data_IF_478152763644
#
_entry.id   IF_478152763644
#
_cell.length_a   1.000
_cell.length_b   1.000
_cell.length_c   1.000
_cell.angle_alpha   90.00
_cell.angle_beta   90.00
_cell.angle_gamma   90.00
#
_symmetry.space_group_name_H-M   'P 1'
#
loop_
_entity.id
_entity.type
_entity.pdbx_description
1 polymer ?
#
# COMPACT_ATOMS: atom_id res chain seq x y z
N UNK A 1 -4.61 28.61 6.43
CA UNK A 1 -3.17 27.43 6.35
C UNK A 1 -3.15 27.11 5.13
N UNK A 2 -1.55 26.73 4.79
CA UNK A 2 -1.17 26.56 3.92
C UNK A 2 -0.70 24.85 3.61
N UNK A 3 -1.00 23.86 3.03
CA UNK A 3 -0.51 22.60 3.76
C UNK A 3 1.01 22.79 3.92
N UNK A 4 1.78 22.36 5.07
CA UNK A 4 3.09 22.34 5.14
C UNK A 4 3.83 21.17 3.75
N UNK A 5 4.85 21.71 3.16
CA UNK A 5 5.45 20.94 2.27
C UNK A 5 5.87 19.61 2.42
N UNK A 6 4.96 18.74 1.54
CA UNK A 6 5.52 17.19 2.26
C UNK A 6 7.09 17.24 2.52
N UNK A 7 7.81 16.24 3.47
CA UNK A 7 8.87 16.72 3.61
C UNK A 7 10.22 15.97 2.96
N UNK A 8 10.91 16.26 1.84
CA UNK A 8 11.68 15.83 1.08
C UNK A 8 11.85 14.26 1.59
N UNK A 9 12.56 13.62 2.10
CA UNK A 9 12.41 12.21 2.40
C UNK A 9 11.05 11.58 2.53
N UNK A 10 10.11 11.86 2.67
CA UNK A 10 8.97 11.26 2.38
C UNK A 10 8.63 11.32 0.70
N UNK A 11 9.15 12.49 0.10
CA UNK A 11 8.71 11.82 -0.93
C UNK A 11 9.79 10.94 -1.89
N UNK A 12 10.64 10.68 -1.43
CA UNK A 12 11.64 10.05 -1.86
C UNK A 12 11.23 8.41 -1.47
N UNK A 13 10.59 8.13 -0.66
CA UNK A 13 9.73 7.32 -0.35
C UNK A 13 8.90 6.86 -1.16
N UNK A 14 8.06 8.29 -1.24
CA UNK A 14 6.99 8.01 -2.05
C UNK A 14 7.45 7.02 -3.22
N UNK A 15 8.30 8.03 -3.89
CA UNK A 15 8.95 7.55 -5.62
C UNK A 15 9.67 6.45 -5.41
N UNK A 16 10.21 6.22 -4.55
CA UNK A 16 10.79 4.39 -4.40
C UNK A 16 9.89 3.37 -4.91
N UNK A 17 8.42 3.42 -3.49
CA UNK A 17 7.38 2.32 -3.26
C UNK A 17 6.85 2.78 -5.62
N UNK A 18 6.98 3.60 -6.02
CA UNK A 18 6.30 4.07 -6.96
C UNK A 18 7.19 2.93 -7.73
N UNK A 19 8.39 3.48 -7.97
CA UNK A 19 9.25 2.31 -8.52
C UNK A 19 9.60 1.26 -8.66
N UNK A 20 9.06 0.82 -7.21
CA UNK A 20 8.76 -0.78 -7.10
C UNK A 20 7.47 -1.20 -7.72
N UNK A 21 6.08 -0.22 -7.75
CA UNK A 21 5.25 -0.56 -8.22
C UNK A 21 4.98 -0.66 -9.63
N UNK A 22 6.17 -0.08 -10.26
CA UNK A 22 6.17 -0.27 -12.03
C UNK A 22 6.65 -1.61 -12.06
N UNK A 23 7.51 -2.17 -10.91
CA UNK A 23 8.27 -3.14 -11.45
C UNK A 23 7.73 -4.55 -10.97
N UNK A 24 6.33 -4.83 -10.31
CA UNK A 24 5.10 -5.56 -9.64
C UNK A 24 4.75 -5.84 -11.18
N UNK A 25 4.63 -7.49 -10.66
CA UNK A 25 3.65 -8.34 -11.67
C UNK A 25 2.12 -8.39 -10.87
N UNK A 26 1.28 -8.41 -11.51
CA UNK A 26 -0.53 -8.30 -11.48
C UNK A 26 -0.31 -8.87 -9.64
N UNK A 27 -0.43 -10.44 -9.37
CA UNK A 27 0.06 -10.74 -8.36
C UNK A 27 0.48 -9.74 -7.38
N UNK A 28 1.70 -9.38 -7.61
CA UNK A 28 2.29 -8.31 -6.57
C UNK A 28 1.69 -7.16 -6.38
N UNK A 29 1.05 -6.30 -7.27
CA UNK A 29 0.20 -5.65 -7.11
C UNK A 29 -1.27 -5.32 -6.07
N UNK A 30 -1.97 -6.47 -6.68
CA UNK A 30 -3.01 -7.51 -5.68
C UNK A 30 -3.07 -7.02 -4.22
N UNK A 31 -1.67 -7.96 -3.90
CA UNK A 31 -0.86 -7.92 -2.48
C UNK A 31 -1.07 -6.30 -2.33
N UNK A 32 -0.06 -6.08 -2.50
CA UNK A 32 0.00 -4.62 -1.98
C UNK A 32 -1.42 -3.75 -1.82
N UNK A 33 -2.44 -3.94 -2.84
CA UNK A 33 -3.65 -3.78 -2.78
C UNK A 33 -4.53 -3.93 -1.27
N UNK A 34 -4.59 -5.24 -1.09
CA UNK A 34 -5.50 -5.21 0.31
C UNK A 34 -4.58 -5.05 1.39
N UNK A 35 -3.05 -5.17 1.22
CA UNK A 35 -2.47 -3.98 2.71
C UNK A 35 -2.62 -2.93 2.38
N UNK A 36 -2.54 -1.91 1.54
CA UNK A 36 -3.41 -0.69 1.46
C UNK A 36 -4.59 -0.68 1.98
N UNK A 37 -5.59 -0.97 1.27
CA UNK A 37 -6.83 -1.30 1.81
C UNK A 37 -7.13 -1.38 3.52
N UNK A 38 -6.35 -2.67 3.75
CA UNK A 38 -6.08 -3.18 5.27
C UNK A 38 -5.82 -1.84 6.39
N UNK A 39 -4.87 -1.12 5.42
CA UNK A 39 -4.41 -0.01 6.62
C UNK A 39 -4.92 1.68 6.28
N UNK A 40 -5.59 1.59 5.02
CA UNK A 40 -6.76 2.72 5.43
C UNK A 40 -7.91 2.53 6.27
N UNK A 41 -8.23 1.16 6.01
CA UNK A 41 -9.12 0.78 7.27
C UNK A 41 -9.30 0.16 8.81
N UNK A 42 -8.89 0.85 9.74
CA UNK A 42 -8.99 0.35 10.54
C UNK A 42 -9.91 0.09 11.77
N UNK A 43 -9.89 -1.81 11.23
CA UNK A 43 -11.39 -2.40 11.93
C UNK A 43 -11.37 -3.70 10.72
N UNK A 44 -11.20 -3.66 10.07
CA UNK A 44 -11.11 -5.06 9.17
C UNK A 44 -10.21 -5.78 8.75
N UNK A 45 -8.64 -5.84 9.21
CA UNK A 45 -7.52 -6.99 9.28
C UNK A 45 -8.34 -8.11 9.09
N UNK A 46 -8.79 -8.33 7.86
CA UNK A 46 -9.08 -9.89 7.99
C UNK A 46 -8.06 -10.34 7.55
N UNK A 47 -7.79 -11.29 8.94
CA UNK A 47 -7.27 -12.65 8.91
C UNK A 47 -6.63 -13.77 7.74
N UNK A 48 -6.88 -13.03 6.70
CA UNK A 48 -6.08 -13.50 5.89
C UNK A 48 -4.66 -13.26 5.15
N UNK A 49 -4.13 -12.56 5.29
CA UNK A 49 -3.04 -11.84 4.89
C UNK A 49 -2.00 -12.34 5.75
N UNK A 50 -2.00 -12.58 7.73
CA UNK A 50 -1.75 -13.75 8.28
C UNK A 50 -1.80 -15.18 7.78
N UNK A 51 -3.02 -15.84 7.59
CA UNK A 51 -3.35 -17.10 7.01
C UNK A 51 -2.54 -16.97 5.62
N UNK A 52 -2.10 -15.95 5.04
CA UNK A 52 -1.05 -16.01 3.49
C UNK A 52 0.36 -15.89 3.68
N UNK A 53 0.56 -15.56 5.10
CA UNK A 53 2.21 -15.31 5.39
C UNK A 53 2.36 -16.40 6.19
N UNK A 54 2.31 -17.34 6.90
CA UNK A 54 2.00 -18.26 7.46
C UNK A 54 1.85 -19.86 6.52
N UNK A 55 1.41 -19.30 5.55
CA UNK A 55 1.44 -20.43 4.15
C UNK A 55 2.35 -20.98 3.34
N UNK A 56 3.53 -19.91 3.73
CA UNK A 56 4.53 -19.83 2.70
C UNK A 56 5.96 -20.19 3.38
N UNK A 57 6.11 -21.13 4.65
CA UNK A 57 7.02 -21.45 5.24
C UNK A 57 7.46 -22.73 4.59
N UNK A 58 8.18 -22.13 3.43
CA UNK A 58 9.26 -23.10 2.67
C UNK A 58 10.74 -22.76 2.78
N UNK A 59 11.35 -22.79 3.69
CA UNK A 59 12.68 -22.26 2.97
C UNK A 59 13.07 -22.01 1.65
N UNK A 60 13.23 -20.37 1.53
CA UNK A 60 13.16 -19.39 0.13
C UNK A 60 13.68 -18.05 1.14
N UNK A 61 15.19 -17.80 0.30
CA UNK A 61 15.07 -16.40 0.94
C UNK A 61 14.07 -15.49 0.75
N UNK A 62 14.47 -14.46 1.34
CA UNK A 62 12.95 -13.67 1.26
C UNK A 62 12.91 -12.69 -0.03
N UNK A 63 12.16 -12.61 -0.33
CA UNK A 63 11.88 -12.23 -1.54
C UNK A 63 12.20 -11.25 -1.64
N UNK A 64 12.73 -10.05 -2.97
CA UNK A 64 12.58 -8.57 -2.60
C UNK A 64 11.29 -8.10 -2.75
N UNK A 65 10.47 -8.76 -3.04
CA UNK A 65 9.18 -8.23 -2.58
C UNK A 65 8.56 -7.53 -1.29
N UNK A 66 9.17 -8.71 -0.65
CA UNK A 66 8.70 -8.85 1.34
C UNK A 66 9.23 -7.96 1.86
N UNK A 67 10.58 -7.30 1.02
CA UNK A 67 11.60 -6.58 1.66
C UNK A 67 11.04 -5.01 1.32
N UNK A 68 10.38 -4.58 0.51
CA UNK A 68 9.94 -4.27 -0.33
C UNK A 68 8.59 -3.42 0.61
N UNK A 69 7.88 -4.43 0.83
CA UNK A 69 6.37 -4.70 1.54
C UNK A 69 6.93 -3.77 2.99
N UNK A 70 7.27 -4.35 3.60
CA UNK A 70 8.16 -4.13 4.87
C UNK A 70 8.58 -3.01 4.45
N UNK A 71 9.40 -2.31 3.98
CA UNK A 71 9.92 -0.92 4.02
C UNK A 71 8.62 0.29 3.59
N UNK A 72 7.91 0.17 2.84
CA UNK A 72 6.57 0.72 2.29
C UNK A 72 5.34 0.68 3.55
N UNK A 73 5.39 -0.61 4.67
CA UNK A 73 4.59 -0.73 6.05
C UNK A 73 5.28 0.58 6.89
N UNK A 74 6.37 0.05 7.02
CA UNK A 74 7.26 1.50 7.99
C UNK A 74 7.04 3.29 7.39
N UNK A 75 7.38 3.50 6.24
CA UNK A 75 7.31 4.45 5.85
C UNK A 75 5.47 5.23 6.01
N UNK A 76 4.82 3.97 5.38
CA UNK A 76 3.39 4.60 5.38
C UNK A 76 2.74 4.89 6.99
N UNK A 77 3.69 4.08 7.79
CA UNK A 77 2.92 4.21 9.22
C UNK A 77 3.48 5.56 9.18
N UNK A 78 4.48 5.91 8.74
CA UNK A 78 5.24 7.18 9.45
C UNK A 78 4.53 8.57 9.04
N UNK A 79 4.11 8.30 7.55
CA UNK A 79 3.24 9.48 7.19
C UNK A 79 1.94 9.83 7.39
N UNK A 80 1.78 10.78 7.23
CA UNK A 80 0.61 11.27 7.74
C UNK A 80 -0.85 11.33 6.49
N UNK A 81 -1.62 11.89 6.82
CA UNK A 81 -3.07 11.80 5.78
C UNK A 81 -2.76 12.66 4.75
N UNK A 82 -1.82 13.85 4.70
CA UNK A 82 -1.45 14.70 3.43
C UNK A 82 -0.89 13.55 2.76
N UNK A 83 0.71 13.41 3.30
CA UNK A 83 1.30 12.80 2.54
C UNK A 83 0.86 11.06 1.93
N UNK A 84 -0.25 10.68 2.70
CA UNK A 84 -1.11 9.29 2.22
C UNK A 84 -1.83 9.19 1.02
N UNK A 85 -2.58 11.06 0.91
CA UNK A 85 -3.16 11.25 -0.09
C UNK A 85 -2.12 11.51 -0.97
N UNK A 86 -1.37 11.98 -1.05
CA UNK A 86 -0.23 12.36 -2.04
C UNK A 86 0.15 10.95 -3.14
N UNK A 87 0.56 10.22 -2.61
CA UNK A 87 1.17 9.00 -2.72
C UNK A 87 -0.12 8.20 -3.44
N UNK A 88 -1.18 8.17 -2.69
CA UNK A 88 -2.46 7.68 -3.95
C UNK A 88 -2.58 8.66 -5.10
N UNK A 89 -2.72 9.82 -4.64
CA UNK A 89 -2.51 10.42 -6.58
C UNK A 89 -1.27 9.98 -7.22
N UNK A 90 -0.36 10.15 -6.40
CA UNK A 90 1.29 9.39 -7.71
C UNK A 90 0.71 7.87 -7.70
N UNK A 91 -0.10 7.20 -7.15
CA UNK A 91 -0.55 5.87 -7.86
C UNK A 91 -1.61 5.92 -8.88
N UNK A 92 -2.11 7.25 -8.72
CA UNK A 92 -3.39 6.98 -9.44
C UNK A 92 -3.11 7.61 -10.97
N UNK A 93 -2.21 8.56 -11.25
CA UNK A 93 -1.35 8.88 -12.21
C UNK A 93 -0.67 8.03 -13.31
N UNK A 94 -0.35 7.00 -12.53
CA UNK A 94 0.66 5.87 -13.16
C UNK A 94 -0.28 4.98 -13.61
N UNK A 95 -1.19 4.35 -12.90
CA UNK A 95 -2.93 3.35 -12.37
C UNK A 95 -3.82 3.54 -11.99
N UNK A 96 -4.78 4.51 -12.98
CA UNK A 96 -5.71 5.17 -12.32
C UNK A 96 -6.64 3.83 -12.15
N UNK A 97 -6.97 2.76 -12.87
CA UNK A 97 -7.26 1.55 -12.60
C UNK A 97 -7.20 0.80 -11.41
N UNK A 98 -5.84 0.91 -10.97
CA UNK A 98 -5.47 0.75 -9.74
C UNK A 98 -6.43 1.29 -8.17
N UNK A 99 -5.93 2.25 -8.50
CA UNK A 99 -6.44 3.12 -7.38
C UNK A 99 -8.12 3.22 -7.23
N UNK A 100 -8.90 3.09 -8.51
CA UNK A 100 -10.21 2.90 -8.42
C UNK A 100 -10.68 1.79 -7.65
N UNK A 101 -9.86 0.76 -8.03
CA UNK A 101 -10.11 -0.29 -7.62
C UNK A 101 -9.80 0.04 -5.80
N UNK A 102 -8.79 0.54 -5.40
CA UNK A 102 -8.41 0.48 -4.20
C UNK A 102 -9.79 1.46 -3.51
N UNK A 103 -10.41 2.28 -3.97
CA UNK A 103 -11.45 3.11 -3.87
C UNK A 103 -12.72 2.32 -3.56
N UNK A 104 -13.26 1.36 -4.83
CA UNK A 104 -14.26 0.55 -4.61
C UNK A 104 -14.34 -0.20 -3.64
N UNK A 105 -13.18 -1.03 -3.17
CA UNK A 105 -12.69 -2.05 -1.94
C UNK A 105 -12.79 -1.31 -1.03
N UNK A 106 -12.16 0.38 -0.44
CA UNK A 106 -12.43 0.84 0.73
C UNK A 106 -14.02 0.90 1.07
N UNK A 107 -14.90 1.73 -0.21
CA UNK A 107 -16.27 1.83 -0.32
C UNK A 107 -16.95 0.37 0.53
N UNK A 108 -16.98 -0.64 -0.09
CA UNK A 108 -17.71 -1.92 -0.23
C UNK A 108 -17.06 -2.33 1.64
N UNK A 109 -15.98 -2.15 2.35
CA UNK A 109 -15.98 -2.33 3.05
C UNK A 109 -17.06 -1.04 4.19
N UNK A 110 -17.18 0.31 4.15
CA UNK A 110 -17.84 1.20 4.65
C UNK A 110 -19.78 1.01 4.95
N UNK A 111 -20.36 0.16 3.50
CA UNK A 111 -21.66 0.29 3.33
C UNK A 111 -21.95 -1.48 4.08
N UNK A 112 -21.37 -1.39 5.36
CA UNK A 112 -21.88 -2.99 5.90
C UNK A 112 -22.03 -2.65 7.68
N UNK A 113 -23.11 -1.75 7.82
CA UNK A 113 -23.42 -1.97 9.15
C UNK A 113 -24.96 -1.95 9.22
#
# INVERSE_FOLDING_TARGET
IQPEPISYVTFQEQRCVLSWFQGWNDSQKERFLQDLVGKAVPGKVCTLLDSLSTLQVKDKLPNIFECQLRLWTQWFESWGEEERNHFLHMLEEKDPMFVAHFYRSVAGTAGRD
#
